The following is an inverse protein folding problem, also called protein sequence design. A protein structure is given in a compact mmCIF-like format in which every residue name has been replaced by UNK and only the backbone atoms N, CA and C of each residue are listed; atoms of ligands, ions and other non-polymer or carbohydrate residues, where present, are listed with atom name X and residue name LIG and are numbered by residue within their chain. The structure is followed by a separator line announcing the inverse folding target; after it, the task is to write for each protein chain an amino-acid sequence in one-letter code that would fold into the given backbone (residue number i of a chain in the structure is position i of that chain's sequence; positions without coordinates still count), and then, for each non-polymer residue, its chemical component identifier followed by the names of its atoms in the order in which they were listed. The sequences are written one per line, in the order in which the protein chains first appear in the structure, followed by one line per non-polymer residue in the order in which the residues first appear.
data_IF_555849196460
#
_entry.id   IF_555849196460
#
_cell.length_a   1.000
_cell.length_b   1.000
_cell.length_c   1.000
_cell.angle_alpha   90.00
_cell.angle_beta   90.00
_cell.angle_gamma   90.00
#
_symmetry.space_group_name_H-M   'P 1'
#
loop_
_entity.id
_entity.type
_entity.pdbx_description
1 polymer ?
#
# COMPACT_ATOMS: atom_id res chain seq x y z
N UNK A 1 -21.13 2.70 3.29
CA UNK A 1 -21.04 1.60 4.43
C UNK A 1 -19.23 1.32 4.43
N UNK A 2 -18.92 1.05 6.00
CA UNK A 2 -17.57 0.17 5.45
C UNK A 2 -17.72 -1.28 5.67
N UNK A 3 -16.88 -2.13 4.74
CA UNK A 3 -16.80 -3.15 4.88
C UNK A 3 -16.43 -4.14 6.06
N UNK A 4 -16.39 -5.04 6.29
CA UNK A 4 -16.07 -5.74 7.27
C UNK A 4 -15.28 -6.42 7.03
N UNK A 5 -13.81 -6.57 7.66
CA UNK A 5 -12.39 -7.72 7.48
C UNK A 5 -13.02 -8.75 6.63
N UNK A 6 -13.66 -9.63 6.93
CA UNK A 6 -14.23 -10.74 6.07
C UNK A 6 -14.48 -10.28 4.93
N UNK A 7 -15.60 -9.49 4.23
CA UNK A 7 -15.59 -8.69 2.90
C UNK A 7 -14.08 -8.24 2.08
N UNK A 8 -13.14 -7.30 2.66
CA UNK A 8 -12.57 -7.22 2.43
C UNK A 8 -11.21 -8.07 2.22
N UNK A 9 -11.15 -9.06 3.15
CA UNK A 9 -10.19 -10.38 2.65
C UNK A 9 -10.64 -10.89 1.58
N UNK A 10 -12.35 -11.38 1.44
CA UNK A 10 -12.59 -12.18 0.17
C UNK A 10 -12.51 -11.20 -1.18
N UNK A 11 -12.40 -9.72 -0.72
CA UNK A 11 -11.96 -9.16 -2.25
C UNK A 11 -10.40 -9.04 -2.46
N UNK A 12 -9.72 -9.46 -1.56
CA UNK A 12 -8.29 -9.52 -1.84
C UNK A 12 -8.03 -10.71 -2.77
N UNK A 13 -8.54 -12.23 -1.51
CA UNK A 13 -8.56 -13.42 -1.86
C UNK A 13 -9.03 -13.85 -3.39
N UNK A 14 -9.88 -13.01 -3.63
CA UNK A 14 -10.32 -12.65 -5.56
C UNK A 14 -9.56 -12.61 -6.46
N UNK A 15 -8.76 -12.02 -6.32
CA UNK A 15 -7.37 -10.97 -7.02
C UNK A 15 -6.20 -11.24 -6.22
N UNK A 16 -5.89 -13.17 -6.04
CA UNK A 16 -5.25 -14.32 -6.17
C UNK A 16 -4.44 -13.64 -4.42
N UNK A 17 -4.46 -12.73 -3.72
CA UNK A 17 -3.90 -12.42 -2.22
C UNK A 17 -4.01 -13.67 -1.63
N UNK A 18 -2.69 -13.96 -0.86
CA UNK A 18 -2.67 -15.23 0.18
C UNK A 18 -2.66 -14.76 1.39
N UNK A 19 -3.62 -14.55 2.29
CA UNK A 19 -3.40 -13.73 3.33
C UNK A 19 -3.54 -14.66 4.92
N UNK A 20 -2.50 -14.33 5.66
CA UNK A 20 -2.62 -15.05 6.67
C UNK A 20 -3.72 -14.58 7.98
N UNK A 21 -4.54 -15.47 8.59
CA UNK A 21 -5.33 -15.47 9.59
C UNK A 21 -4.72 -13.59 10.89
N UNK A 22 -3.36 -13.50 10.56
CA UNK A 22 -3.04 -12.61 11.68
C UNK A 22 -3.38 -11.45 10.80
N UNK A 23 -3.62 -11.27 9.34
CA UNK A 23 -3.95 -9.94 8.51
C UNK A 23 -5.21 -9.82 8.68
N UNK A 24 -6.26 -10.17 9.35
CA UNK A 24 -7.76 -10.47 8.93
C UNK A 24 -7.71 -9.01 10.14
N UNK A 25 -8.48 -8.53 9.78
CA UNK A 25 -9.11 -7.21 11.38
C UNK A 25 -10.88 -7.29 11.55
N UNK A 26 -11.19 -6.76 12.20
CA UNK A 26 -12.75 -6.46 12.15
C UNK A 26 -12.75 -5.85 11.28
N UNK A 27 -12.34 -4.09 10.48
CA UNK A 27 -12.67 -3.43 9.40
C UNK A 27 -12.15 -3.46 8.66
N UNK A 28 -11.01 -4.32 8.02
CA UNK A 28 -9.77 -4.27 6.88
C UNK A 28 -9.13 -5.60 7.10
N UNK A 29 -8.10 -5.13 6.05
CA UNK A 29 -6.51 -6.64 5.93
C UNK A 29 -5.78 -5.75 5.94
N UNK A 30 -4.85 -5.96 6.73
CA UNK A 30 -3.53 -5.90 7.23
C UNK A 30 -2.37 -5.87 5.64
N UNK A 31 -1.92 -5.14 5.58
CA UNK A 31 -0.81 -5.20 4.64
C UNK A 31 0.20 -4.92 4.78
N UNK A 32 1.26 -6.02 3.91
CA UNK A 32 2.59 -6.13 4.54
C UNK A 32 3.58 -5.13 3.64
N UNK A 33 4.72 -5.55 4.15
CA UNK A 33 5.92 -4.68 3.50
C UNK A 33 6.65 -5.88 2.48
N UNK A 34 6.48 -5.64 1.15
CA UNK A 34 6.88 -6.19 0.26
C UNK A 34 8.52 -5.99 0.02
N UNK A 35 8.42 -4.14 -0.43
CA UNK A 35 9.81 -4.00 -0.51
C UNK A 35 9.88 -2.86 -0.27
N UNK A 36 10.69 -1.65 -0.18
CA UNK A 36 11.45 -0.71 0.18
C UNK A 36 12.06 -0.05 -0.80
N UNK A 37 12.28 1.00 -1.19
CA UNK A 37 12.71 2.10 -2.11
C UNK A 37 13.30 3.34 -1.57
N UNK A 38 14.43 3.59 -2.05
CA UNK A 38 14.73 5.32 -1.91
C UNK A 38 14.21 5.69 -3.48
N UNK A 39 13.55 6.89 -3.38
CA UNK A 39 13.87 7.48 -4.63
C UNK A 39 15.39 8.54 -5.36
N UNK A 40 16.03 8.29 -5.97
CA UNK A 40 17.41 8.83 -6.44
C UNK A 40 17.20 9.71 -6.99
N UNK A 41 16.51 10.20 -8.42
CA UNK A 41 16.21 11.23 -8.87
C UNK A 41 14.87 12.34 -9.28
N UNK A 42 14.77 13.56 -9.72
CA UNK A 42 13.25 13.85 -9.35
C UNK A 42 12.56 13.36 -10.34
N UNK A 43 11.14 13.43 -9.62
CA UNK A 43 9.96 13.29 -10.44
C UNK A 43 9.47 14.44 -11.15
N UNK A 44 8.52 14.61 -12.42
CA UNK A 44 8.06 15.17 -12.66
C UNK A 44 6.29 15.15 -13.07
N UNK A 45 5.56 16.04 -12.58
CA UNK A 45 4.00 16.14 -12.66
C UNK A 45 3.81 17.42 -13.65
N UNK A 46 3.54 16.86 -15.17
CA UNK A 46 3.47 18.12 -15.75
C UNK A 46 1.95 18.21 -16.90
N UNK A 47 1.09 19.16 -16.99
CA UNK A 47 -0.26 18.92 -17.55
C UNK A 47 -0.55 18.01 -18.64
N UNK A 48 0.38 17.89 -19.22
CA UNK A 48 0.32 17.05 -20.34
C UNK A 48 1.33 15.64 -20.46
N UNK A 49 1.15 15.31 -19.19
CA UNK A 49 2.63 14.08 -18.53
C UNK A 49 3.19 14.02 -17.18
N UNK A 50 4.03 13.11 -17.08
CA UNK A 50 4.27 12.47 -15.92
C UNK A 50 5.34 11.64 -15.70
N UNK A 51 6.60 11.96 -15.26
CA UNK A 51 7.50 10.85 -15.29
C UNK A 51 7.86 10.57 -13.63
N UNK A 52 7.76 9.48 -12.94
CA UNK A 52 8.22 8.90 -11.61
C UNK A 52 9.31 9.41 -12.04
N UNK A 53 10.19 9.30 -10.64
CA UNK A 53 11.69 9.45 -10.66
C UNK A 53 12.41 8.07 -10.57
N UNK A 54 13.30 7.44 -10.66
CA UNK A 54 14.19 6.94 -10.50
C UNK A 54 14.35 5.98 -8.87
N UNK A 55 14.68 4.91 -8.48
CA UNK A 55 14.17 4.62 -7.03
C UNK A 55 15.50 3.41 -6.79
N UNK A 56 16.10 3.49 -6.37
CA UNK A 56 16.96 1.99 -5.50
C UNK A 56 16.12 1.65 -4.59
N UNK A 57 16.17 0.15 -4.52
CA UNK A 57 15.96 -0.75 -3.48
C UNK A 57 17.06 -0.63 -1.85
N UNK A 58 15.81 -0.33 -0.88
CA UNK A 58 16.75 -0.50 0.52
C UNK A 58 16.84 -2.09 0.94
N UNK A 59 18.38 -2.51 0.86
CA UNK A 59 18.63 -3.88 1.28
C UNK A 59 18.31 -4.04 2.42
N UNK A 60 17.98 -5.47 2.53
CA UNK A 60 17.60 -6.03 3.83
C UNK A 60 18.70 -6.52 4.63
N UNK A 61 19.19 -5.96 5.91
CA UNK A 61 20.52 -6.07 6.75
C UNK A 61 19.98 -7.06 7.73
N UNK A 62 20.57 -7.89 7.74
CA UNK A 62 19.86 -8.70 9.23
C UNK A 62 18.67 -9.46 9.83
N UNK A 63 18.29 -9.20 8.72
CA UNK A 63 16.68 -9.68 8.21
C UNK A 63 15.66 -8.49 8.61
N UNK A 64 16.36 -7.28 8.09
CA UNK A 64 15.03 -5.99 8.19
C UNK A 64 16.06 -5.05 7.39
N UNK A 65 14.80 -4.19 7.08
CA UNK A 65 15.21 -2.81 6.59
C UNK A 65 15.58 -2.16 7.59
N UNK A 66 16.79 -1.34 7.48
CA UNK A 66 17.09 -0.07 8.55
C UNK A 66 17.10 1.00 7.76
N UNK A 67 15.88 1.65 8.45
CA UNK A 67 15.39 3.09 8.04
C UNK A 67 15.72 3.78 8.56
N UNK A 68 16.95 5.07 8.01
CA UNK A 68 17.02 6.33 8.95
C UNK A 68 15.92 7.38 8.96
N UNK A 69 16.02 8.38 9.62
CA UNK A 69 14.73 9.35 9.07
C UNK A 69 14.77 10.12 8.10
N UNK A 70 13.75 10.14 7.06
CA UNK A 70 13.61 10.32 5.74
C UNK A 70 12.36 9.33 5.46
N UNK A 71 12.31 10.20 3.71
CA UNK A 71 10.93 9.62 2.91
C UNK A 71 11.28 8.67 1.89
N UNK A 72 10.70 7.53 1.75
CA UNK A 72 10.77 5.91 0.82
C UNK A 72 9.47 5.74 0.92
N UNK A 73 9.29 4.93 -0.52
CA UNK A 73 8.72 4.49 -1.27
C UNK A 73 8.27 2.73 -0.79
N UNK A 74 6.96 2.30 -0.62
CA UNK A 74 6.64 0.94 0.31
C UNK A 74 5.71 0.59 -0.98
N UNK A 75 6.13 -0.51 -1.63
CA UNK A 75 5.49 -1.69 -1.79
C UNK A 75 4.92 -2.82 -1.02
N UNK A 76 3.89 -3.12 -1.11
CA UNK A 76 3.07 -3.90 0.21
C UNK A 76 3.32 -5.25 -1.00
N UNK A 77 2.99 -6.39 0.26
CA UNK A 77 3.49 -7.53 -0.36
C UNK A 77 1.95 -8.58 -1.10
N UNK A 78 1.12 -8.24 -0.89
CA UNK A 78 0.29 -8.43 -1.25
C UNK A 78 -0.84 -8.00 -2.51
N UNK A 79 -0.91 -8.67 -3.58
CA UNK A 79 -1.84 -8.13 -5.03
C UNK A 79 -3.01 -7.47 -3.89
N UNK A 80 -3.85 -6.49 -4.39
CA UNK A 80 -5.13 -5.46 -4.07
C UNK A 80 -6.14 -5.33 -5.19
N UNK A 81 -6.99 -5.71 -4.81
CA UNK A 81 -8.04 -5.44 -6.04
C UNK A 81 -9.62 -4.69 -5.17
N UNK A 82 -9.89 -3.40 -5.99
CA UNK A 82 -10.92 -2.83 -5.50
C UNK A 82 -12.09 -3.17 -6.26
N UNK A 83 -13.17 -4.19 -5.27
CA UNK A 83 -14.19 -4.42 -6.81
C UNK A 83 -14.93 -3.25 -7.15
N UNK A 84 -16.26 -3.61 -7.63
CA UNK A 84 -17.21 -2.57 -8.44
C UNK A 84 -17.96 -2.17 -7.30
N UNK A 85 -18.50 -1.08 -7.30
CA UNK A 85 -19.31 -0.12 -6.08
C UNK A 85 -18.41 -0.21 -4.70
N UNK A 86 -17.20 -0.16 -4.68
CA UNK A 86 -16.20 -0.01 -3.54
C UNK A 86 -15.15 1.05 -3.80
N UNK A 87 -15.04 1.68 -3.19
CA UNK A 87 -13.54 2.46 -3.01
C UNK A 87 -12.58 1.81 -1.74
N UNK A 88 -11.51 2.49 -1.96
CA UNK A 88 -10.42 1.81 -1.24
C UNK A 88 -9.63 2.67 -0.48
N UNK A 89 -9.74 2.58 1.26
CA UNK A 89 -8.33 3.05 1.55
C UNK A 89 -7.12 2.27 2.46
N UNK A 90 -6.28 2.65 2.24
CA UNK A 90 -5.11 2.30 3.06
C UNK A 90 -4.27 3.16 4.13
N UNK A 91 -4.39 2.85 5.64
CA UNK A 91 -4.73 3.62 6.35
C UNK A 91 -2.95 2.85 7.12
N UNK A 92 -2.16 3.98 7.67
CA UNK A 92 -0.89 3.14 8.95
C UNK A 92 -1.75 2.52 9.77
N UNK A 93 -0.81 1.27 9.72
CA UNK A 93 -1.27 0.73 11.53
C UNK A 93 -0.80 1.83 12.93
N UNK A 94 -1.42 1.61 13.82
CA UNK A 94 -0.87 2.44 15.21
C UNK A 94 0.23 2.29 15.46
N UNK A 95 0.85 1.23 15.14
CA UNK A 95 2.18 0.94 15.20
C UNK A 95 3.28 1.75 15.06
N UNK A 96 2.38 1.89 13.63
CA UNK A 96 4.06 2.39 12.99
C UNK A 96 3.99 3.76 12.96
N UNK A 97 3.15 4.61 13.57
CA UNK A 97 2.72 6.01 14.39
C UNK A 97 3.18 6.29 15.74
N UNK A 98 2.86 5.09 16.21
CA UNK A 98 3.47 5.58 17.70
C UNK A 98 5.20 5.70 17.24
N UNK A 99 5.83 4.74 16.82
CA UNK A 99 7.39 4.74 16.27
C UNK A 99 7.56 6.27 15.88
N UNK A 100 6.78 7.51 15.40
CA UNK A 100 6.79 8.60 14.77
C UNK A 100 7.71 8.52 13.63
N UNK A 101 6.50 7.49 12.54
CA UNK A 101 6.24 6.97 11.00
C UNK A 101 4.86 7.11 10.56
N UNK A 102 4.47 7.62 9.43
CA UNK A 102 3.29 7.33 8.95
C UNK A 102 3.65 7.22 7.35
N UNK A 103 2.62 6.47 6.83
CA UNK A 103 1.99 6.03 5.60
C UNK A 103 0.84 6.96 4.97
N UNK A 104 1.58 7.30 3.81
CA UNK A 104 0.53 8.08 2.82
C UNK A 104 -0.04 7.28 1.36
N UNK A 105 -1.60 7.38 1.53
CA UNK A 105 -1.57 6.82 0.29
C UNK A 105 -2.60 7.33 -1.03
N UNK A 106 -2.29 7.03 -2.00
CA UNK A 106 -3.55 7.45 -3.02
C UNK A 106 -4.87 7.17 -3.13
N UNK A 107 -6.22 7.37 -2.86
CA UNK A 107 -7.21 6.82 -3.31
C UNK A 107 -7.13 5.76 -4.38
N UNK A 108 -8.10 4.64 -4.20
CA UNK A 108 -8.07 3.29 -4.51
C UNK A 108 -9.47 3.24 -5.23
N UNK A 109 -9.71 3.25 -6.73
CA UNK A 109 -10.80 3.69 -7.40
C UNK A 109 -11.29 1.93 -7.81
N UNK A 110 -12.19 1.81 -7.55
CA UNK A 110 -13.39 0.57 -8.31
C UNK A 110 -12.31 0.12 -9.41
N UNK A 111 -11.78 -1.12 -9.38
CA UNK A 111 -11.81 -1.82 -10.85
C UNK A 111 -10.35 -1.81 -10.61
N UNK A 112 -9.12 -1.28 -9.68
CA UNK A 112 -7.84 -1.09 -9.65
C UNK A 112 -7.48 -2.75 -9.13
N UNK A 113 -6.58 -2.92 -9.83
CA UNK A 113 -5.75 -4.49 -9.23
C UNK A 113 -4.52 -4.22 -9.91
N UNK A 114 -3.34 -4.74 -8.99
CA UNK A 114 -2.15 -4.71 -8.77
C UNK A 114 -1.98 -4.85 -7.64
N UNK A 115 0.00 -4.59 -7.04
CA UNK A 115 0.79 -4.66 -5.85
C UNK A 115 1.13 -3.44 -5.49
N UNK A 116 0.25 -2.29 -5.26
CA UNK A 116 0.27 -0.68 -5.06
C UNK A 116 1.41 -0.68 -4.00
N UNK A 117 1.76 0.81 -3.69
CA UNK A 117 2.46 1.40 -3.47
C UNK A 117 1.88 2.78 -2.16
N UNK A 118 2.83 2.68 -1.22
CA UNK A 118 2.65 4.33 -0.41
C UNK A 118 3.71 4.80 0.02
N UNK A 119 4.03 5.85 0.77
CA UNK A 119 4.93 6.79 0.92
C UNK A 119 4.92 6.65 2.59
N UNK A 120 6.03 6.36 2.77
CA UNK A 120 6.55 5.71 4.28
C UNK A 120 7.54 7.06 4.40
N UNK A 121 6.77 7.75 5.51
CA UNK A 121 7.87 8.76 6.10
C UNK A 121 8.10 8.62 7.47
N UNK A 122 9.66 8.32 7.48
CA UNK A 122 9.97 8.16 9.06
C UNK A 122 10.65 9.27 9.63
N UNK A 123 9.49 9.58 10.00
CA UNK A 123 10.39 10.63 11.12
C UNK A 123 11.22 10.30 12.18
N UNK A 124 11.41 9.33 12.57
CA UNK A 124 12.58 8.56 14.04
C UNK A 124 13.59 7.37 12.66
N UNK A 125 14.49 6.65 13.05
CA UNK A 125 15.24 5.94 12.44
C UNK A 125 14.34 4.69 12.81
N UNK A 126 13.70 3.25 11.96
CA UNK A 126 12.55 2.55 12.54
C UNK A 126 13.73 1.08 11.86
N UNK A 127 13.47 0.34 12.22
CA UNK A 127 13.97 -1.20 11.58
C UNK A 127 12.54 -1.99 11.11
N UNK A 128 12.09 -2.78 10.20
CA UNK A 128 11.00 -2.99 9.60
C UNK A 128 11.20 -4.43 8.65
N UNK A 129 10.92 -5.53 9.53
CA UNK A 129 11.18 -6.84 8.97
C UNK A 129 10.45 -7.04 7.16
N UNK A 130 10.65 -7.54 6.60
CA UNK A 130 9.88 -7.66 5.72
C UNK A 130 8.96 -8.60 5.73
N UNK A 131 7.55 -8.76 5.21
CA UNK A 131 6.10 -9.23 5.33
C UNK A 131 6.09 -8.94 6.92
N UNK A 132 6.54 -7.92 7.69
CA UNK A 132 5.46 -6.81 8.56
C UNK A 132 4.43 -6.15 8.36
N UNK A 133 3.40 -6.11 9.27
CA UNK A 133 1.80 -5.63 9.13
C UNK A 133 2.23 -3.90 9.14
N UNK A 134 1.86 -3.50 8.39
CA UNK A 134 2.46 -1.55 8.09
C UNK A 134 1.13 -0.74 8.30
N UNK A 135 0.35 -1.35 7.59
CA UNK A 135 -1.24 -0.71 6.80
C UNK A 135 -2.36 -1.47 6.64
N UNK A 136 -3.16 -1.08 7.12
CA UNK A 136 -4.66 -1.45 6.95
C UNK A 136 -5.07 -0.93 5.42
N UNK A 137 -5.97 -1.68 4.58
CA UNK A 137 -6.93 -1.64 3.54
C UNK A 137 -8.08 -1.46 4.78
N UNK A 138 -9.08 -0.57 3.99
CA UNK A 138 -10.38 -0.60 4.40
C UNK A 138 -11.06 -0.14 2.85
N UNK A 139 -12.37 -1.17 2.95
CA UNK A 139 -13.40 -0.97 1.61
C UNK A 139 -14.91 -0.27 2.16
N UNK A 140 -15.01 0.83 1.53
CA UNK A 140 -16.42 1.39 1.87
C UNK A 140 -17.34 1.56 0.02
N UNK A 141 -18.47 0.95 0.31
CA UNK A 141 -19.81 1.80 -0.67
C UNK A 141 -19.19 2.89 -1.03
N UNK A 142 -19.37 2.63 -2.75
CA UNK A 142 -19.27 4.21 -3.62
C UNK A 142 -19.78 4.02 -4.33
N UNK A 143 -20.61 4.89 -5.03
CA UNK A 143 -20.82 5.18 -6.52
C UNK A 143 -19.80 5.63 -7.17
N UNK A 144 -19.70 5.21 -8.59
CA UNK A 144 -18.52 5.41 -9.60
C UNK A 144 -19.05 5.33 -11.13
N UNK A 145 -18.51 6.50 -11.59
CA UNK A 145 -18.26 6.80 -13.45
C UNK A 145 -16.96 5.98 -13.74
N UNK A 146 -17.42 4.72 -14.26
CA UNK A 146 -16.77 3.78 -14.32
C UNK A 146 -15.45 2.89 -13.71
N UNK A 147 -14.38 2.57 -14.17
CA UNK A 147 -13.82 1.85 -13.54
C UNK A 147 -12.47 2.41 -13.72
N UNK A 148 -11.24 2.23 -12.92
CA UNK A 148 -10.18 2.65 -12.96
C UNK A 148 -9.01 1.57 -13.92
N UNK A 149 -8.85 2.77 -15.35
CA UNK A 149 -7.97 2.38 -16.19
C UNK A 149 -6.50 3.21 -15.93
N UNK A 150 -6.28 3.21 -14.99
CA UNK A 150 -4.83 3.95 -14.73
C UNK A 150 -4.01 4.00 -15.14
N UNK A 151 -2.62 4.58 -15.34
CA UNK A 151 -1.17 4.05 -15.56
C UNK A 151 -0.63 3.08 -14.42
N UNK A 152 -1.31 2.49 -13.00
CA UNK A 152 -0.80 1.99 -12.41
C UNK A 152 -1.70 0.59 -12.15
N UNK A 153 -2.64 0.27 -13.22
CA UNK A 153 -3.84 -0.87 -13.60
C UNK A 153 -2.85 -1.83 -13.75
N UNK A 154 -2.72 -3.00 -13.00
CA UNK A 154 -1.88 -4.41 -12.80
C UNK A 154 -0.81 -3.98 -12.76
N UNK A 155 0.10 -2.98 -11.78
CA UNK A 155 1.15 -2.69 -11.21
C UNK A 155 2.43 -3.90 -10.71
N UNK A 156 3.22 -4.17 -10.89
CA UNK A 156 3.88 -5.01 -10.19
C UNK A 156 3.20 -6.70 -9.85
N UNK A 157 2.21 -7.45 -10.94
CA UNK A 157 2.02 -8.23 -11.12
C UNK A 157 2.52 -9.13 -11.63
#
# INVERSE_FOLDING_TARGET
MFDSGARVAAALEAGDADLDDAQRQPNGVDLTVGAVFEQTTPGRIGRDGKRVGEREPVPVEDGAYRLASGTYVVRYGEPVRIPSGRIGFVLPRSTLLRNSCTLDTAVWDAGYEGVGEGRLDAGHAIEIEPGARIAQLVLADADHDGTYEGSYQAENL
#
